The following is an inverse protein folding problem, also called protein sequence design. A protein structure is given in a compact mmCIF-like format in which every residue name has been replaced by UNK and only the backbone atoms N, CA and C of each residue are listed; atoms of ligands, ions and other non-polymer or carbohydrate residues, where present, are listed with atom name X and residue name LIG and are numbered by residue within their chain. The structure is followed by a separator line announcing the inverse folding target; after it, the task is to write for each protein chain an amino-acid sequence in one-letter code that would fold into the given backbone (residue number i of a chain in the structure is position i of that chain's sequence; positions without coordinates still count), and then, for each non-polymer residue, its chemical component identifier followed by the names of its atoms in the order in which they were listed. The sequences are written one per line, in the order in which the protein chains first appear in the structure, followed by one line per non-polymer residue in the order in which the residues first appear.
data_IF_960635028333
#
_entry.id   IF_960635028333
#
_cell.length_a   1.000
_cell.length_b   1.000
_cell.length_c   1.000
_cell.angle_alpha   90.00
_cell.angle_beta   90.00
_cell.angle_gamma   90.00
#
_symmetry.space_group_name_H-M   'P 1'
#
loop_
_entity.id
_entity.type
_entity.pdbx_description
1 polymer ?
#
# COMPACT_ATOMS: atom_id res chain seq x y z
N UNK A 1 -13.55 -25.31 -7.59
CA UNK A 1 -12.85 -23.79 -7.67
C UNK A 1 -11.72 -24.11 -8.23
N UNK A 2 -11.39 -23.59 -9.69
CA UNK A 2 -10.44 -24.25 -10.13
C UNK A 2 -9.43 -23.03 -9.07
N UNK A 3 -8.27 -24.07 -9.23
CA UNK A 3 -7.10 -23.59 -8.72
C UNK A 3 -6.03 -22.16 -9.77
N UNK A 4 -5.96 -20.91 -9.72
CA UNK A 4 -5.49 -20.47 -10.49
C UNK A 4 -3.98 -19.81 -9.86
N UNK A 5 -3.43 -20.09 -10.66
CA UNK A 5 -1.83 -19.63 -10.96
C UNK A 5 -1.59 -18.42 -10.90
N UNK A 6 -0.89 -17.76 -9.67
CA UNK A 6 -0.59 -16.97 -9.33
C UNK A 6 0.41 -16.16 -9.07
N UNK A 7 1.80 -15.66 -9.29
CA UNK A 7 2.27 -14.42 -9.40
C UNK A 7 2.00 -13.72 -8.37
N UNK A 8 3.04 -13.54 -7.17
CA UNK A 8 2.75 -12.28 -6.17
C UNK A 8 4.23 -11.32 -6.25
N UNK A 9 4.08 -10.02 -6.84
CA UNK A 9 5.29 -9.17 -6.56
C UNK A 9 5.01 -8.32 -5.31
N UNK A 10 5.92 -8.33 -4.54
CA UNK A 10 5.81 -7.49 -3.31
C UNK A 10 5.00 -8.49 -2.08
N UNK A 11 5.87 -9.27 -2.41
CA UNK A 11 5.15 -10.74 -1.12
C UNK A 11 5.51 -10.44 0.19
N UNK A 12 7.00 -9.53 0.21
CA UNK A 12 7.78 -9.39 1.60
C UNK A 12 7.08 -7.89 2.19
N UNK A 13 6.11 -7.23 1.71
CA UNK A 13 5.58 -6.20 2.05
C UNK A 13 4.74 -5.94 2.82
N UNK A 14 3.91 -4.98 3.59
CA UNK A 14 2.51 -5.20 4.40
C UNK A 14 1.77 -5.92 4.07
N UNK A 15 1.25 -5.29 3.10
CA UNK A 15 0.03 -5.71 2.10
C UNK A 15 0.43 -7.25 1.43
N UNK A 16 1.58 -7.04 0.88
CA UNK A 16 1.74 -8.52 -0.03
C UNK A 16 2.09 -9.91 0.98
N UNK A 17 2.11 -9.93 2.37
CA UNK A 17 2.52 -10.79 3.35
C UNK A 17 1.20 -11.38 3.74
N UNK A 18 0.10 -10.45 4.11
CA UNK A 18 -1.56 -10.98 4.03
C UNK A 18 -1.79 -11.11 2.93
N UNK A 19 -1.91 -10.93 1.78
CA UNK A 19 -2.00 -11.98 0.46
C UNK A 19 -1.53 -12.87 0.18
N UNK A 20 -0.29 -12.81 0.43
CA UNK A 20 0.25 -14.39 0.41
C UNK A 20 -0.19 -15.84 1.35
N UNK A 21 -0.65 -15.11 2.60
CA UNK A 21 -1.37 -15.42 3.57
C UNK A 21 -3.07 -16.20 2.91
N UNK A 22 -3.51 -15.02 2.77
CA UNK A 22 -4.99 -15.58 2.36
C UNK A 22 -4.98 -16.31 1.23
N UNK A 23 -3.99 -16.10 -0.19
CA UNK A 23 -4.12 -16.92 -1.30
C UNK A 23 -3.82 -18.42 -0.78
N UNK A 24 -2.87 -18.26 0.09
CA UNK A 24 -2.46 -20.21 0.38
C UNK A 24 -3.40 -20.65 1.08
N UNK A 25 -4.36 -20.07 2.07
CA UNK A 25 -5.89 -20.54 2.58
C UNK A 25 -6.75 -20.95 1.70
N UNK A 26 -6.67 -19.88 0.90
CA UNK A 26 -7.66 -20.17 -0.06
C UNK A 26 -6.93 -21.60 -1.21
N UNK A 27 -6.57 -21.97 -1.11
CA UNK A 27 -5.48 -23.28 -1.92
C UNK A 27 -5.11 -22.59 -3.28
N UNK A 28 -4.79 -21.53 -3.86
CA UNK A 28 -4.29 -20.71 -4.88
C UNK A 28 -2.70 -21.34 -4.87
N UNK A 29 -2.52 -21.89 -6.26
CA UNK A 29 -0.75 -21.97 -6.47
C UNK A 29 -0.33 -20.82 -6.39
N UNK A 30 0.54 -20.67 -5.48
CA UNK A 30 1.14 -18.72 -5.51
C UNK A 30 2.77 -18.78 -5.77
N UNK A 31 3.88 -18.58 -6.42
CA UNK A 31 5.07 -18.16 -6.93
C UNK A 31 4.94 -16.38 -6.40
N UNK A 32 5.83 -16.50 -5.13
CA UNK A 32 6.15 -15.29 -5.13
C UNK A 32 7.45 -15.00 -5.03
N UNK A 33 7.28 -14.06 -6.03
CA UNK A 33 8.47 -13.01 -5.68
C UNK A 33 9.36 -12.56 -4.99
N UNK A 34 10.78 -12.56 -4.25
CA UNK A 34 11.48 -11.95 -3.43
C UNK A 34 12.89 -12.05 -3.84
N UNK A 35 13.40 -10.81 -3.27
CA UNK A 35 14.68 -10.16 -3.61
C UNK A 35 15.61 -11.24 -2.91
N UNK A 36 15.40 -11.55 -1.77
CA UNK A 36 16.23 -12.69 -1.00
C UNK A 36 15.33 -13.80 -0.33
N UNK A 37 15.65 -14.58 -0.93
CA UNK A 37 14.86 -16.42 -0.56
C UNK A 37 14.36 -16.56 0.77
N UNK A 38 15.73 -15.89 2.24
CA UNK A 38 14.99 -16.23 3.37
C UNK A 38 14.28 -15.20 4.63
N UNK A 39 13.44 -14.15 3.00
CA UNK A 39 12.46 -13.18 3.73
C UNK A 39 11.16 -13.76 3.98
N UNK A 40 10.51 -15.00 3.53
CA UNK A 40 9.47 -15.70 3.49
C UNK A 40 9.61 -16.72 4.50
N UNK A 41 9.09 -17.50 5.26
CA UNK A 41 9.11 -18.51 5.86
C UNK A 41 8.05 -19.27 4.92
N UNK A 42 8.03 -20.78 4.53
CA UNK A 42 7.53 -21.64 3.51
C UNK A 42 6.85 -22.49 4.11
N UNK A 43 5.73 -22.76 5.21
CA UNK A 43 5.17 -23.63 6.13
C UNK A 43 4.50 -24.52 5.17
N UNK A 44 4.32 -24.12 3.51
CA UNK A 44 3.40 -24.55 2.95
C UNK A 44 3.53 -24.95 1.59
N UNK A 45 4.56 -25.68 1.04
CA UNK A 45 5.32 -26.24 0.06
C UNK A 45 4.52 -26.72 -0.74
N UNK A 46 3.21 -27.01 -0.37
CA UNK A 46 2.03 -27.38 -1.29
C UNK A 46 1.57 -26.42 -2.20
N UNK A 47 1.83 -25.33 -2.13
CA UNK A 47 0.95 -24.24 -2.36
C UNK A 47 1.49 -23.17 -2.85
N UNK A 48 2.87 -22.91 -2.24
CA UNK A 48 4.28 -21.96 -2.33
C UNK A 48 5.12 -22.25 -3.42
N UNK A 49 5.62 -21.55 -4.17
CA UNK A 49 6.95 -21.65 -5.24
C UNK A 49 7.55 -20.04 -4.49
N UNK A 50 9.23 -19.97 -3.71
CA UNK A 50 9.23 -18.50 -3.70
C UNK A 50 10.66 -18.81 -5.04
N UNK A 51 10.42 -17.33 -5.81
CA UNK A 51 11.60 -16.81 -6.69
C UNK A 51 11.95 -16.31 -6.51
N UNK A 52 13.46 -16.13 -6.38
CA UNK A 52 14.78 -14.91 -6.07
C UNK A 52 14.60 -13.93 -7.78
N UNK A 53 14.11 -12.94 -7.68
CA UNK A 53 13.74 -11.85 -8.49
C UNK A 53 13.78 -10.26 -7.70
N UNK A 54 14.23 -9.28 -9.02
CA UNK A 54 14.50 -7.73 -8.08
C UNK A 54 13.68 -7.36 -9.53
N UNK A 55 12.15 -7.16 -9.01
CA UNK A 55 11.17 -6.19 -10.22
C UNK A 55 12.07 -5.18 -11.14
N UNK A 56 13.15 -4.18 -9.96
CA UNK A 56 13.83 -3.62 -11.04
C UNK A 56 14.38 -3.63 -11.64
N UNK A 57 14.61 -4.74 -12.23
CA UNK A 57 16.00 -5.42 -12.82
C UNK A 57 15.68 -6.41 -14.07
N UNK A 58 15.31 -5.91 -15.24
CA UNK A 58 14.21 -7.11 -16.21
C UNK A 58 14.77 -8.19 -16.36
N UNK A 59 16.50 -8.60 -16.16
CA UNK A 59 16.93 -9.75 -16.92
C UNK A 59 16.46 -10.72 -15.39
N UNK A 60 16.45 -10.21 -14.64
CA UNK A 60 15.80 -11.51 -13.21
C UNK A 60 14.14 -11.97 -13.55
N UNK A 61 13.62 -11.34 -14.41
CA UNK A 61 12.39 -11.31 -14.51
C UNK A 61 11.70 -12.90 -15.46
N UNK A 62 12.88 -12.81 -16.32
CA UNK A 62 12.99 -14.03 -17.66
C UNK A 62 12.06 -14.87 -17.27
N UNK A 63 10.95 -15.53 -17.98
CA UNK A 63 10.11 -16.58 -18.12
C UNK A 63 9.55 -16.93 -16.51
N UNK A 64 9.49 -15.40 -15.75
CA UNK A 64 8.85 -15.95 -14.35
C UNK A 64 7.64 -15.58 -14.66
N UNK A 65 6.44 -15.46 -15.32
CA UNK A 65 5.16 -15.67 -15.37
C UNK A 65 5.39 -16.99 -16.27
N UNK A 66 5.69 -17.41 -16.35
CA UNK A 66 5.23 -19.19 -17.31
C UNK A 66 4.38 -19.80 -16.83
N UNK A 67 3.11 -20.27 -17.17
CA UNK A 67 2.10 -20.88 -16.63
C UNK A 67 1.21 -20.09 -15.42
N UNK A 68 1.65 -18.77 -15.78
CA UNK A 68 1.02 -18.00 -14.54
C UNK A 68 -0.62 -17.76 -15.14
N UNK A 69 -1.79 -17.56 -14.54
CA UNK A 69 -3.07 -17.18 -15.05
C UNK A 69 -2.99 -15.43 -14.58
N UNK A 70 -2.72 -14.52 -13.05
CA UNK A 70 -2.92 -14.02 -12.57
C UNK A 70 -1.78 -13.34 -12.06
N UNK A 71 -1.17 -11.97 -12.52
CA UNK A 71 0.02 -11.54 -11.45
C UNK A 71 -0.58 -10.07 -10.56
N UNK A 72 -0.29 -9.99 -9.92
CA UNK A 72 -0.73 -9.51 -8.17
C UNK A 72 0.62 -8.71 -8.02
N UNK A 73 0.41 -7.29 -8.34
CA UNK A 73 1.51 -6.47 -7.87
C UNK A 73 1.07 -5.04 -6.43
N UNK A 74 1.88 -5.57 -5.46
CA UNK A 74 2.12 -4.99 -4.55
C UNK A 74 3.31 -4.16 -4.55
N UNK A 75 3.75 -4.24 -5.88
CA UNK A 75 5.00 -3.54 -5.86
C UNK A 75 4.80 -1.52 -5.69
N UNK A 76 5.74 -0.99 -4.45
CA UNK A 76 5.47 0.53 -4.58
C UNK A 76 6.17 1.29 -3.65
N UNK A 77 6.37 2.12 -3.37
CA UNK A 77 7.41 2.48 -2.15
C UNK A 77 6.65 4.45 -1.58
N UNK A 78 6.65 3.98 -0.21
CA UNK A 78 6.20 5.57 0.16
C UNK A 78 7.61 6.27 0.14
N UNK A 79 8.64 6.09 0.62
CA UNK A 79 9.52 6.48 0.82
C UNK A 79 10.88 6.17 0.19
N UNK A 80 11.59 6.69 -0.57
CA UNK A 80 12.98 6.41 -1.80
C UNK A 80 14.02 5.78 -0.57
N UNK A 81 14.33 4.67 -0.85
CA UNK A 81 15.62 4.14 -0.41
C UNK A 81 16.42 3.49 -1.37
N UNK A 82 17.71 3.04 -1.07
CA UNK A 82 18.57 2.41 -2.26
C UNK A 82 18.95 3.18 -3.36
N UNK A 83 18.81 4.50 -3.41
CA UNK A 83 19.03 5.38 -4.78
C UNK A 83 17.88 5.55 -5.46
N UNK A 84 17.11 4.39 -5.01
CA UNK A 84 15.51 4.53 -6.04
C UNK A 84 14.80 5.10 -6.11
N UNK A 85 14.13 5.91 -6.85
CA UNK A 85 12.87 6.64 -7.44
C UNK A 85 11.57 6.20 -7.58
N UNK A 86 10.13 6.97 -6.95
CA UNK A 86 9.33 6.45 -7.60
C UNK A 86 8.90 5.89 -8.65
N UNK A 87 9.86 6.51 -9.88
CA UNK A 87 9.65 6.11 -11.23
C UNK A 87 10.74 5.18 -11.32
N UNK A 88 11.15 4.68 -10.86
CA UNK A 88 12.16 3.36 -11.02
C UNK A 88 11.17 2.44 -10.16
N UNK A 89 10.57 2.19 -9.06
CA UNK A 89 9.68 1.35 -8.39
C UNK A 89 8.01 1.19 -8.63
N UNK A 90 7.81 2.43 -8.77
CA UNK A 90 5.71 2.44 -8.35
C UNK A 90 5.64 2.51 -10.27
N UNK A 91 6.46 2.62 -11.40
CA UNK A 91 6.11 2.72 -12.69
C UNK A 91 7.28 1.91 -13.35
N UNK A 92 8.71 1.89 -13.34
CA UNK A 92 9.33 1.02 -14.13
C UNK A 92 9.38 -0.57 -14.10
N UNK A 93 9.28 -0.91 -12.39
CA UNK A 93 9.60 -1.91 -12.17
C UNK A 93 8.19 -2.97 -12.03
N UNK A 94 6.92 -1.99 -12.49
CA UNK A 94 5.49 -3.04 -12.78
C UNK A 94 5.64 -2.71 -14.46
N UNK A 95 6.03 -2.05 -15.12
CA UNK A 95 5.95 -2.17 -16.49
C UNK A 95 7.22 -3.21 -16.81
N UNK A 96 8.14 -3.72 -16.16
CA UNK A 96 8.91 -5.03 -16.55
C UNK A 96 8.05 -6.34 -15.96
N UNK A 97 7.06 -6.22 -15.01
CA UNK A 97 5.98 -6.87 -14.83
C UNK A 97 5.70 -7.12 -15.73
N UNK A 98 4.82 -6.54 -16.32
CA UNK A 98 3.76 -6.23 -17.20
C UNK A 98 4.00 -6.59 -18.35
N UNK A 99 5.57 -6.10 -18.71
CA UNK A 99 5.73 -6.97 -20.19
C UNK A 99 6.20 -8.32 -20.35
N UNK A 100 6.89 -9.03 -18.91
CA UNK A 100 6.75 -10.57 -18.84
C UNK A 100 5.43 -10.69 -18.83
N UNK A 101 4.46 -10.69 -18.14
CA UNK A 101 3.28 -10.57 -17.97
C UNK A 101 2.50 -11.05 -19.65
N UNK A 102 3.16 -10.38 -20.12
CA UNK A 102 2.56 -10.39 -21.83
C UNK A 102 3.11 -11.38 -22.50
N UNK A 103 4.33 -11.19 -22.63
CA UNK A 103 5.00 -12.02 -23.38
C UNK A 103 5.08 -13.48 -22.79
N UNK A 104 4.02 -13.99 -21.49
CA UNK A 104 3.87 -15.28 -21.25
C UNK A 104 2.60 -15.63 -21.43
N UNK A 105 1.47 -14.85 -21.98
CA UNK A 105 0.27 -15.34 -21.98
C UNK A 105 -0.92 -14.96 -20.75
N UNK A 106 -0.34 -14.52 -19.59
CA UNK A 106 -0.66 -13.93 -18.38
C UNK A 106 -2.26 -13.19 -19.04
N UNK A 107 -3.36 -13.65 -18.29
CA UNK A 107 -4.85 -13.49 -18.73
C UNK A 107 -4.96 -12.39 -17.56
N UNK A 108 -4.51 -11.60 -16.75
CA UNK A 108 -4.90 -10.62 -15.63
C UNK A 108 -3.82 -10.24 -14.83
N UNK A 109 -4.21 -8.85 -14.75
CA UNK A 109 -3.20 -8.12 -13.60
C UNK A 109 -3.98 -7.40 -12.71
N UNK A 110 -3.65 -7.85 -11.82
CA UNK A 110 -3.80 -7.10 -10.45
C UNK A 110 -2.78 -6.04 -10.20
N UNK A 111 -3.41 -4.40 -9.84
CA UNK A 111 -2.31 -3.72 -9.42
C UNK A 111 -2.74 -2.77 -8.19
N UNK A 112 -2.14 -2.85 -7.15
CA UNK A 112 -2.42 -2.02 -5.83
C UNK A 112 -1.80 -0.23 -6.21
N UNK A 113 -2.85 0.60 -6.03
CA UNK A 113 -2.41 1.78 -6.15
C UNK A 113 -2.84 2.60 -5.19
N UNK A 114 -3.50 3.52 -4.86
CA UNK A 114 -4.21 4.29 -3.77
C UNK A 114 -5.12 4.97 -3.98
N UNK A 115 -6.17 4.96 -3.19
CA UNK A 115 -7.28 6.50 -3.37
C UNK A 115 -6.85 7.68 -3.91
N UNK A 116 -7.85 8.39 -4.49
CA UNK A 116 -7.86 9.82 -4.63
C UNK A 116 -6.00 9.69 -5.75
N UNK A 117 -5.32 9.21 -6.47
CA UNK A 117 -4.28 8.90 -6.97
C UNK A 117 -4.25 9.82 -8.31
N UNK A 118 -5.48 9.18 -9.25
CA UNK A 118 -5.86 10.10 -10.22
C UNK A 118 -6.39 11.98 -9.94
N UNK A 119 -6.94 11.89 -8.76
CA UNK A 119 -6.86 13.36 -8.68
C UNK A 119 -5.60 14.47 -8.13
N UNK A 120 -4.38 13.59 -7.62
CA UNK A 120 -3.44 14.12 -6.93
C UNK A 120 -1.62 13.86 -7.73
N UNK A 121 -1.80 13.81 -8.97
CA UNK A 121 -1.16 12.70 -9.95
C UNK A 121 -0.13 14.02 -10.50
N UNK A 122 0.26 15.02 -9.30
CA UNK A 122 0.51 16.11 -9.32
C UNK A 122 2.05 15.86 -7.84
N UNK A 123 1.50 14.97 -7.52
CA UNK A 123 2.20 14.38 -5.95
C UNK A 123 3.16 13.46 -6.76
N UNK A 124 4.57 13.45 -6.68
CA UNK A 124 5.36 12.43 -7.06
C UNK A 124 5.57 10.59 -7.13
N UNK A 125 4.35 10.48 -6.12
CA UNK A 125 4.12 8.80 -5.68
C UNK A 125 3.14 8.65 -6.43
N UNK A 126 1.87 9.84 -6.97
CA UNK A 126 0.98 9.54 -7.91
C UNK A 126 1.38 9.28 -8.96
N UNK A 127 2.31 10.24 -9.67
CA UNK A 127 2.49 10.96 -11.12
C UNK A 127 3.35 9.16 -11.60
N UNK A 128 3.67 8.71 -10.98
CA UNK A 128 4.44 7.27 -10.95
C UNK A 128 3.51 5.89 -11.18
N UNK A 129 2.91 5.64 -10.16
CA UNK A 129 1.47 5.17 -10.00
C UNK A 129 0.61 5.07 -10.85
N UNK A 130 0.04 6.45 -11.41
CA UNK A 130 -1.20 6.80 -12.07
C UNK A 130 -0.69 6.41 -13.81
N UNK A 131 0.39 6.91 -13.75
CA UNK A 131 1.82 6.33 -15.04
C UNK A 131 1.51 5.13 -15.50
N UNK A 132 1.86 4.11 -14.18
CA UNK A 132 1.25 2.25 -14.53
C UNK A 132 -0.19 2.08 -14.64
N UNK A 133 -0.86 2.44 -13.73
CA UNK A 133 -1.85 2.19 -14.21
C UNK A 133 -2.99 2.93 -15.89
N UNK A 134 -2.45 4.01 -16.71
CA UNK A 134 -2.48 4.49 -17.77
C UNK A 134 -1.80 3.13 -18.59
N UNK A 135 -0.66 2.40 -18.53
CA UNK A 135 -0.22 1.76 -19.07
C UNK A 135 -1.01 0.29 -19.19
N UNK A 136 -0.95 0.23 -18.12
CA UNK A 136 -2.28 -1.57 -17.80
C UNK A 136 -3.51 -1.15 -18.23
N UNK A 137 -4.49 -0.23 -18.17
CA UNK A 137 -5.45 0.22 -18.98
C UNK A 137 -5.49 -0.30 -20.34
N UNK A 138 -4.26 0.29 -20.95
CA UNK A 138 -3.68 0.07 -22.53
C UNK A 138 -3.32 -0.93 -22.85
N UNK A 139 -2.69 -1.94 -21.86
CA UNK A 139 -1.70 -3.24 -22.36
C UNK A 139 -2.68 -4.11 -22.93
N UNK A 140 -3.76 -4.55 -22.99
CA UNK A 140 -4.43 -5.33 -23.60
C UNK A 140 -4.68 -6.33 -22.81
N UNK A 141 -4.37 -6.89 -21.74
CA UNK A 141 -4.38 -7.17 -20.54
C UNK A 141 -6.04 -7.06 -19.69
N UNK A 142 -6.55 -8.34 -19.24
CA UNK A 142 -7.90 -8.02 -18.28
C UNK A 142 -6.83 -7.25 -16.84
N UNK A 143 -7.64 -6.37 -16.25
CA UNK A 143 -6.88 -5.34 -14.94
C UNK A 143 -7.71 -5.32 -14.21
N UNK A 144 -7.43 -5.60 -12.78
CA UNK A 144 -8.18 -4.67 -11.47
C UNK A 144 -7.15 -4.46 -11.08
N UNK A 145 -7.50 -2.69 -10.78
CA UNK A 145 -6.84 -1.44 -10.12
C UNK A 145 -7.27 -1.71 -8.62
N UNK A 146 -6.57 -1.82 -7.68
CA UNK A 146 -7.33 -1.76 -6.15
C UNK A 146 -6.56 -0.41 -5.68
N UNK A 147 -7.54 0.46 -5.45
CA UNK A 147 -7.12 2.11 -4.76
C UNK A 147 -8.05 1.94 -3.31
N UNK A 148 -6.61 1.40 -2.27
CA UNK A 148 -7.11 1.43 -0.69
C UNK A 148 -7.45 2.67 -0.55
N UNK A 149 -7.11 2.58 1.00
CA UNK A 149 -7.10 3.82 1.65
C UNK A 149 -6.13 3.92 2.17
N UNK A 150 -5.45 4.32 3.28
CA UNK A 150 -4.00 4.52 4.43
C UNK A 150 -4.51 3.16 5.05
N UNK A 151 -3.05 2.28 4.82
CA UNK A 151 -3.28 0.89 5.82
C UNK A 151 -3.04 1.64 7.24
N UNK A 152 -3.22 0.45 7.82
CA UNK A 152 -3.20 0.52 9.56
C UNK A 152 -1.57 0.62 9.66
N UNK A 153 -0.37 0.33 9.12
CA UNK A 153 0.52 0.52 9.21
C UNK A 153 1.02 1.86 8.99
N UNK A 154 0.76 2.85 8.11
CA UNK A 154 0.74 3.75 8.07
C UNK A 154 0.32 4.78 9.15
N UNK A 155 -0.69 4.55 9.92
CA UNK A 155 -1.33 4.73 11.39
C UNK A 155 -0.18 4.62 12.19
N UNK A 156 0.58 4.10 11.90
CA UNK A 156 1.54 3.55 13.16
C UNK A 156 2.65 5.60 13.61
N UNK A 157 2.42 6.10 12.52
CA UNK A 157 3.19 7.52 12.53
C UNK A 157 1.98 8.40 13.74
N UNK A 158 0.92 8.40 14.05
CA UNK A 158 0.29 8.31 14.94
C UNK A 158 0.77 7.96 16.69
N UNK A 159 1.01 6.48 16.40
CA UNK A 159 1.96 6.09 17.69
C UNK A 159 3.22 6.75 18.00
N UNK A 160 3.84 6.87 16.93
CA UNK A 160 5.25 7.57 17.12
C UNK A 160 4.86 9.22 17.87
N UNK A 161 3.65 9.72 17.29
CA UNK A 161 4.13 10.99 18.07
C UNK A 161 3.61 10.68 19.43
N UNK A 162 2.31 10.51 19.76
CA UNK A 162 2.14 9.76 20.84
C UNK A 162 2.64 9.12 21.55
N UNK A 163 3.94 8.48 21.37
CA UNK A 163 4.76 8.23 22.68
C UNK A 163 5.96 9.52 23.26
N UNK A 164 5.61 10.44 22.92
CA UNK A 164 6.10 11.87 23.27
C UNK A 164 5.01 12.89 24.17
N UNK A 165 3.72 11.52 24.35
CA UNK A 165 2.70 12.55 25.24
C UNK A 165 1.52 13.52 24.23
N UNK A 166 1.83 13.42 23.12
CA UNK A 166 1.49 14.69 22.36
C UNK A 166 1.35 14.54 20.69
N UNK A 167 0.08 14.04 20.19
CA UNK A 167 -0.03 14.46 18.61
C UNK A 167 -0.12 16.00 18.18
N UNK A 168 0.25 16.26 17.10
CA UNK A 168 0.50 17.54 16.49
C UNK A 168 -0.35 17.15 14.93
N UNK A 169 -1.60 17.98 14.84
CA UNK A 169 -2.10 18.07 13.66
C UNK A 169 -2.00 19.37 12.57
N UNK A 170 -2.30 19.56 11.25
CA UNK A 170 -2.22 20.50 10.76
C UNK A 170 -4.18 20.84 10.39
N UNK A 171 -4.44 21.86 10.49
CA UNK A 171 -5.84 22.19 10.55
C UNK A 171 -6.59 21.93 11.67
N UNK A 172 -7.79 21.61 11.46
CA UNK A 172 -9.31 21.19 12.87
C UNK A 172 -8.85 20.21 13.31
N UNK A 173 -8.16 19.03 12.29
CA UNK A 173 -8.16 17.65 12.57
C UNK A 173 -8.91 16.86 12.47
N UNK A 174 -10.55 17.37 12.08
CA UNK A 174 -11.56 17.08 11.14
C UNK A 174 -11.79 16.13 10.11
N UNK A 175 -10.89 16.39 9.09
CA UNK A 175 -10.73 15.42 8.13
C UNK A 175 -10.57 14.21 8.33
N UNK A 176 -11.58 13.24 7.47
CA UNK A 176 -11.96 11.38 7.60
C UNK A 176 -11.30 10.91 6.90
N UNK A 177 -10.98 10.00 7.60
CA UNK A 177 -10.03 8.73 6.92
C UNK A 177 -10.73 7.29 7.58
N UNK A 178 -11.08 5.99 6.34
CA UNK A 178 -10.82 5.30 6.77
C UNK A 178 -9.91 4.24 6.62
N UNK A 179 -8.74 3.93 7.42
CA UNK A 179 -8.08 3.21 6.78
C UNK A 179 -7.75 1.83 6.84
N UNK A 180 -7.19 0.81 6.47
CA UNK A 180 -7.50 -0.45 6.12
C UNK A 180 -6.50 -1.52 6.32
N UNK A 181 -6.95 -2.47 7.64
CA UNK A 181 -6.09 -3.39 7.42
C UNK A 181 -5.62 -4.58 6.72
N UNK A 182 -4.18 -4.52 6.54
CA UNK A 182 -3.74 -5.81 5.54
C UNK A 182 -4.23 -6.80 5.12
N UNK A 183 -5.30 -7.76 6.06
CA UNK A 183 -5.64 -8.78 5.76
C UNK A 183 -6.82 -8.61 5.55
N UNK A 184 -7.74 -7.35 5.69
CA UNK A 184 -9.08 -7.42 5.48
C UNK A 184 -8.50 -6.94 4.03
N UNK A 185 -7.76 -5.89 3.52
CA UNK A 185 -7.53 -5.78 2.19
C UNK A 185 -7.70 -7.16 1.47
N UNK A 186 -6.65 -7.71 1.47
CA UNK A 186 -6.23 -8.93 0.78
C UNK A 186 -7.80 -10.04 0.42
N UNK A 187 -8.14 -10.42 1.88
CA UNK A 187 -9.44 -10.98 1.79
C UNK A 187 -10.58 -9.98 0.54
N UNK A 188 -10.55 -8.78 0.29
CA UNK A 188 -11.19 -7.83 -0.47
C UNK A 188 -10.71 -8.37 -2.28
N UNK A 189 -9.29 -8.30 -2.21
CA UNK A 189 -8.72 -8.26 -3.37
C UNK A 189 -8.84 -9.84 -3.81
N UNK A 190 -9.02 -11.31 -3.26
CA UNK A 190 -8.99 -12.10 -3.60
C UNK A 190 -10.40 -12.67 -3.89
N UNK A 191 -11.67 -12.11 -3.09
CA UNK A 191 -12.70 -12.29 -3.41
C UNK A 191 -12.77 -11.32 -5.12
N UNK A 192 -12.10 -10.65 -5.26
CA UNK A 192 -12.55 -9.22 -6.46
C UNK A 192 -11.75 -10.29 -7.60
N UNK A 193 -11.08 -11.54 -7.63
CA UNK A 193 -10.23 -11.92 -8.71
C UNK A 193 -10.29 -12.05 -9.75
N UNK A 194 -11.86 -12.55 -9.92
CA UNK A 194 -13.03 -12.72 -11.35
C UNK A 194 -13.19 -11.83 -11.69
N UNK A 195 -13.09 -10.19 -11.09
CA UNK A 195 -13.81 -9.46 -11.94
C UNK A 195 -12.70 -8.22 -12.67
N UNK A 196 -12.74 -8.46 -13.74
CA UNK A 196 -12.30 -7.79 -14.84
C UNK A 196 -12.29 -6.48 -15.29
N UNK A 197 -11.26 -5.50 -15.66
CA UNK A 197 -11.04 -4.36 -16.10
C UNK A 197 -11.94 -2.93 -15.45
N UNK A 198 -11.84 -3.54 -13.90
CA UNK A 198 -12.27 -2.50 -13.56
C UNK A 198 -11.21 -1.78 -12.15
N UNK A 199 -11.73 -0.61 -11.72
CA UNK A 199 -11.27 -0.23 -10.80
C UNK A 199 -12.31 -0.21 -8.92
N UNK A 200 -11.38 -0.76 -7.94
CA UNK A 200 -12.09 -0.79 -6.56
C UNK A 200 -11.49 0.26 -5.69
N UNK A 201 -12.16 1.04 -5.27
CA UNK A 201 -11.98 1.82 -4.26
C UNK A 201 -12.37 1.10 -3.12
N UNK A 202 -12.05 1.06 -1.88
CA UNK A 202 -11.65 0.65 -0.59
C UNK A 202 -10.71 1.03 0.31
N UNK A 203 -11.53 1.29 2.03
CA UNK A 203 -11.69 1.36 2.88
C UNK A 203 -11.99 0.78 4.22
N UNK A 204 -11.04 0.43 5.39
CA UNK A 204 -11.45 -0.41 6.40
C UNK A 204 -13.01 0.37 7.00
N UNK A 205 -13.38 -0.41 8.10
CA UNK A 205 -15.01 -0.20 8.71
C UNK A 205 -14.73 1.17 9.25
N UNK A 206 -13.74 1.50 9.81
CA UNK A 206 -14.13 2.91 10.44
C UNK A 206 -13.77 4.16 10.34
N UNK A 207 -14.67 5.29 10.05
CA UNK A 207 -14.66 6.18 9.50
C UNK A 207 -14.30 6.96 11.21
N UNK A 208 -13.15 7.76 10.83
CA UNK A 208 -12.38 8.61 11.97
C UNK A 208 -11.99 9.29 11.48
N UNK A 209 -12.23 10.75 12.25
CA UNK A 209 -11.16 12.17 12.17
C UNK A 209 -10.12 11.90 12.49
N UNK A 210 -8.70 12.56 11.93
CA UNK A 210 -7.08 12.45 12.62
C UNK A 210 -7.87 12.89 14.16
N UNK A 211 -8.27 13.43 14.28
CA UNK A 211 -8.47 13.59 15.87
C UNK A 211 -8.80 12.82 16.77
N UNK A 212 -9.78 12.08 16.00
CA UNK A 212 -10.43 10.39 16.59
C UNK A 212 -9.27 9.59 16.43
N UNK A 213 -7.89 9.30 15.10
CA UNK A 213 -7.16 8.56 15.41
C UNK A 213 -6.30 8.69 16.23
N UNK A 214 -6.37 10.59 16.34
CA UNK A 214 -4.99 10.88 17.60
C UNK A 214 -5.31 10.50 19.05
N UNK A 215 -6.99 10.35 19.72
CA UNK A 215 -6.94 10.15 20.39
C UNK A 215 -6.62 8.75 20.93
N UNK A 216 -7.24 7.66 19.48
CA UNK A 216 -6.68 6.71 19.41
C UNK A 216 -5.36 6.26 20.07
N UNK A 217 -4.66 6.50 19.12
CA UNK A 217 -2.98 6.40 19.10
C UNK A 217 -2.25 7.02 21.21
N UNK A 218 -2.79 8.51 21.39
CA UNK A 218 -2.30 8.46 22.97
C UNK A 218 -2.90 7.10 23.87
N UNK A 219 -4.67 7.12 23.76
CA UNK A 219 -4.89 6.52 24.57
C UNK A 219 -4.93 4.84 24.65
N UNK A 220 -4.22 4.21 23.27
CA UNK A 220 -3.46 3.08 23.40
C UNK A 220 -2.48 2.87 24.62
N UNK A 221 -1.53 4.08 24.25
CA UNK A 221 -0.22 4.30 25.02
C UNK A 221 -0.45 4.61 26.67
N UNK A 222 -1.64 4.43 27.38
CA UNK A 222 -2.01 5.05 28.48
C UNK A 222 -1.55 6.49 28.50
N UNK A 223 -1.29 7.56 27.71
CA UNK A 223 -1.27 9.11 27.54
C UNK A 223 -2.61 9.72 27.84
N UNK A 224 -2.33 10.72 28.47
CA UNK A 224 -3.05 12.05 28.73
C UNK A 224 -3.80 12.59 27.11
N UNK A 225 -4.64 12.92 26.83
CA UNK A 225 -5.22 13.45 25.20
C UNK A 225 -4.64 14.82 25.46
N UNK A 226 -3.42 14.75 25.00
CA UNK A 226 -3.08 16.39 24.27
C UNK A 226 -2.96 16.30 22.52
N UNK A 227 -3.83 16.86 22.31
CA UNK A 227 -3.44 17.51 20.64
C UNK A 227 -3.05 18.80 20.41
N UNK A 228 -2.17 19.02 19.76
CA UNK A 228 -1.67 20.84 19.00
C UNK A 228 -2.32 20.55 18.04
N UNK A 229 -3.15 21.69 17.42
CA UNK A 229 -3.67 21.69 16.40
C UNK A 229 -2.54 23.05 16.13
N UNK A 230 -1.72 22.61 14.81
CA UNK A 230 -0.91 23.97 14.10
C UNK A 230 -1.55 24.80 13.09
N UNK A 231 -2.28 26.05 12.49
CA UNK A 231 -2.39 26.61 11.66
C UNK A 231 -2.21 25.90 10.30
N UNK A 232 -3.12 25.80 9.18
CA UNK A 232 -2.78 25.04 7.95
C UNK A 232 -1.78 26.08 6.98
N UNK A 233 -1.86 27.49 7.01
CA UNK A 233 -0.93 28.09 6.73
C UNK A 233 0.37 27.23 6.92
N UNK A 234 1.10 27.34 8.00
CA UNK A 234 2.28 26.42 8.16
C UNK A 234 2.40 25.08 7.44
N UNK A 235 1.36 23.97 7.27
CA UNK A 235 1.45 23.42 6.35
C UNK A 235 1.96 23.25 5.15
N UNK A 236 1.04 24.48 4.64
CA UNK A 236 1.68 24.93 3.04
C UNK A 236 3.29 25.57 2.97
N UNK A 237 3.25 26.18 3.78
CA UNK A 237 4.68 26.82 4.05
C UNK A 237 5.87 26.21 4.42
N UNK A 238 5.51 24.48 4.60
CA UNK A 238 6.37 23.24 5.21
C UNK A 238 6.50 22.91 3.82
N UNK A 239 5.73 22.26 3.07
CA UNK A 239 5.31 22.10 1.51
C UNK A 239 6.47 22.72 0.61
N UNK A 240 5.95 24.34 0.81
CA UNK A 240 6.64 25.33 -0.28
C UNK A 240 8.22 25.06 0.17
N UNK A 241 8.89 25.21 1.42
CA UNK A 241 10.15 25.47 1.77
C UNK A 241 11.06 23.70 1.43
N UNK A 242 9.85 22.51 1.89
CA UNK A 242 10.60 21.71 1.56
C UNK A 242 10.78 21.55 -0.34
N UNK A 243 10.05 22.12 -1.01
CA UNK A 243 9.97 21.61 -2.19
C UNK A 243 11.17 22.70 -2.86
N UNK A 244 11.58 23.34 -2.08
CA UNK A 244 12.84 24.41 -2.63
C UNK A 244 13.84 24.30 -2.25
N UNK A 245 13.82 23.37 -1.33
CA UNK A 245 15.24 23.53 -0.51
C UNK A 245 15.91 21.81 -0.42
N UNK A 246 14.91 21.24 -0.99
CA UNK A 246 15.05 20.07 -0.54
C UNK A 246 14.88 18.64 -2.04
N UNK A 247 15.35 17.48 -1.82
CA UNK A 247 15.26 16.58 -3.24
C UNK A 247 13.76 16.01 -3.26
N UNK A 248 13.14 15.61 -4.00
CA UNK A 248 11.88 14.74 -4.09
C UNK A 248 12.36 13.34 -3.03
N UNK A 249 13.12 12.90 -2.94
CA UNK A 249 13.60 12.35 -1.85
C UNK A 249 13.12 12.41 -0.61
N UNK A 250 13.50 13.60 -0.06
CA UNK A 250 13.31 13.59 1.37
C UNK A 250 11.46 14.89 1.31
N UNK A 251 11.42 15.93 0.12
CA UNK A 251 10.02 16.19 -0.10
C UNK A 251 8.24 15.37 -0.11
N UNK A 252 9.07 14.78 -0.68
CA UNK A 252 8.10 13.61 -1.83
C UNK A 252 6.92 12.55 -0.43
N UNK A 253 7.71 12.15 -0.14
CA UNK A 253 7.02 11.54 1.34
C UNK A 253 6.16 12.11 1.90
N UNK A 254 6.92 13.44 2.55
CA UNK A 254 5.92 14.77 3.85
C UNK A 254 5.13 15.01 3.33
N UNK A 255 5.30 15.54 1.40
CA UNK A 255 4.21 16.27 0.59
C UNK A 255 3.06 15.74 0.66
N UNK A 256 3.03 14.29 0.38
CA UNK A 256 2.03 13.22 -0.37
C UNK A 256 1.22 13.10 1.09
N UNK A 257 1.65 12.87 2.41
CA UNK A 257 1.44 12.88 3.18
C UNK A 257 0.40 13.49 3.73
N UNK A 258 1.11 14.89 4.15
CA UNK A 258 0.50 16.46 4.30
C UNK A 258 -1.03 16.72 3.29
N UNK A 259 -0.40 16.49 2.09
CA UNK A 259 -1.46 17.08 1.16
C UNK A 259 -3.25 15.71 1.25
N UNK A 260 -2.60 14.02 1.61
CA UNK A 260 -3.78 13.87 2.13
C UNK A 260 -4.77 13.94 3.34
N UNK A 261 -3.84 14.40 4.73
CA UNK A 261 -4.15 14.68 5.35
C UNK A 261 -4.65 16.37 5.70
N UNK A 262 -4.78 16.71 4.62
CA UNK A 262 -5.79 18.39 4.42
C UNK A 262 -7.10 18.13 3.66
N UNK A 263 -7.17 16.80 3.24
CA UNK A 263 -8.72 16.79 3.29
C UNK A 263 -9.62 15.25 3.39
N UNK A 264 -10.58 15.24 3.03
CA UNK A 264 -11.00 13.82 3.71
C UNK A 264 -11.28 12.84 2.77
N UNK A 265 -10.75 11.63 3.01
CA UNK A 265 -10.27 10.61 2.17
C UNK A 265 -11.36 9.36 2.58
N UNK A 266 -12.15 9.37 2.49
CA UNK A 266 -13.41 8.21 2.61
C UNK A 266 -13.66 7.13 0.92
N UNK A 267 -13.32 6.22 1.20
CA UNK A 267 -14.07 4.92 0.71
C UNK A 267 -14.69 4.09 0.94
N UNK A 268 -15.57 3.40 0.37
CA UNK A 268 -16.87 2.34 0.68
C UNK A 268 -15.72 1.17 1.70
N UNK A 269 -16.56 1.15 3.12
CA UNK A 269 -16.12 0.64 4.10
C UNK A 269 -15.93 -1.05 3.66
N UNK A 270 -15.23 -1.78 4.52
CA UNK A 270 -15.25 -2.93 4.12
C UNK A 270 -14.47 -3.54 5.62
N UNK A 271 -14.71 -5.37 5.75
CA UNK A 271 -13.72 -5.74 6.54
C UNK A 271 -14.12 -5.48 8.11
N UNK A 272 -13.41 -6.22 9.05
CA UNK A 272 -13.71 -6.14 10.66
C UNK A 272 -12.47 -5.81 11.34
N UNK A 273 -11.53 -5.68 11.13
CA UNK A 273 -10.51 -5.23 11.84
C UNK A 273 -10.30 -3.48 11.99
N UNK A 274 -10.32 -3.57 13.42
CA UNK A 274 -10.90 -2.26 14.10
C UNK A 274 -9.33 -1.57 14.18
N UNK A 275 -9.16 -0.14 13.48
CA UNK A 275 -8.04 0.57 13.84
C UNK A 275 -7.56 0.71 16.03
N UNK A 276 -8.51 0.54 16.44
CA UNK A 276 -8.46 0.53 18.10
C UNK A 276 -7.92 -0.33 18.14
N UNK A 277 -8.16 -1.31 17.93
CA UNK A 277 -7.62 -3.02 18.21
C UNK A 277 -5.94 -3.14 17.78
N UNK A 278 -6.11 -2.54 16.44
CA UNK A 278 -4.39 -2.55 15.98
C UNK A 278 -3.11 -1.86 17.09
N UNK A 279 -3.93 -0.40 17.09
CA UNK A 279 -3.02 0.24 18.03
C UNK A 279 -2.70 -0.42 19.11
N UNK A 280 -3.54 -1.07 19.47
CA UNK A 280 -3.32 -1.81 21.59
C UNK A 280 -2.21 -2.76 20.85
N UNK A 281 -2.40 -3.53 20.27
CA UNK A 281 -1.56 -4.65 19.79
C UNK A 281 -0.27 -4.34 19.72
N UNK A 282 -0.39 -3.10 18.69
CA UNK A 282 0.80 -2.25 18.45
C UNK A 282 1.78 -1.45 20.00
N UNK A 283 1.27 -1.38 20.90
CA UNK A 283 1.34 -0.31 21.98
C UNK A 283 1.93 -1.51 22.37
N UNK A 284 1.67 -2.66 23.27
CA UNK A 284 2.10 -3.98 23.61
C UNK A 284 3.45 -4.39 23.44
N UNK A 285 3.29 -4.42 22.09
CA UNK A 285 4.77 -4.68 21.16
C UNK A 285 6.28 -3.83 21.62
N UNK A 286 5.44 -2.16 22.08
CA UNK A 286 6.96 -1.31 22.14
C UNK A 286 6.47 -0.86 23.56
N UNK A 287 6.15 -1.95 24.51
CA UNK A 287 6.51 -1.99 25.92
C UNK A 287 7.88 -3.28 26.37
N UNK A 288 7.61 -4.16 25.07
CA UNK A 288 8.85 -4.72 25.42
C UNK A 288 10.08 -5.05 24.98
#
# INVERSE_FOLDING_TARGET
MQHTNILLAGATGYLGRHLLKVLIEKQNQVVAIVRKPNQIDNPNENYLEIKQAEVTKPETLRDICKGIDTVISTVGITRQKDGLTYMDVDYQANMNLLAEAKKSGVSHFVYVSAINGDKHRHLKIFEAKEKFVDALKTSGLNYTIVRPNGFFSDMKDFLQMAKSGRVYLFGSGNQKFNPIHGEDLANAIVENLSDYNKTITIGGPDVLSLNDISKLALSSLNKPIKITHLPDCLRRFTIWTLRTFTSVKTYGPIEFFLTLMAEDNIAPTYGKHHLKDYFREEANTLKR
#
